data_IF_563555961238
#
_entry.id   IF_563555961238
#
_cell.length_a   1.000
_cell.length_b   1.000
_cell.length_c   1.000
_cell.angle_alpha   90.00
_cell.angle_beta   90.00
_cell.angle_gamma   90.00
#
_symmetry.space_group_name_H-M   'P 1'
#
loop_
_entity.id
_entity.type
_entity.pdbx_description
1 polymer ?
#
# COMPACT_ATOMS: atom_id res chain seq x y z
N UNK A 1 30.53 33.18 -8.97
CA UNK A 1 29.74 31.96 -9.23
C UNK A 1 30.54 30.69 -8.41
N UNK A 2 31.70 30.21 -8.67
CA UNK A 2 32.21 28.81 -8.27
C UNK A 2 32.36 29.52 -6.86
N UNK A 3 33.00 30.53 -5.85
CA UNK A 3 32.63 30.31 -4.82
C UNK A 3 31.39 29.95 -3.98
N UNK A 4 30.32 30.35 -4.50
CA UNK A 4 29.23 30.31 -3.68
C UNK A 4 28.21 29.09 -3.84
N UNK A 5 28.93 28.15 -4.83
CA UNK A 5 29.14 26.94 -5.13
C UNK A 5 29.47 26.27 -4.23
N UNK A 6 31.14 26.54 -3.84
CA UNK A 6 31.56 25.57 -2.52
C UNK A 6 31.26 26.58 -1.42
N UNK A 7 30.95 27.24 -1.40
CA UNK A 7 30.34 27.76 0.53
C UNK A 7 29.12 27.25 0.38
N UNK A 8 28.27 26.79 -0.13
CA UNK A 8 26.85 25.77 -0.12
C UNK A 8 27.10 24.77 -0.03
N UNK A 9 28.06 24.01 -0.76
CA UNK A 9 28.09 22.42 -0.12
C UNK A 9 28.96 22.05 0.91
N UNK A 10 30.18 23.27 1.41
CA UNK A 10 30.40 23.31 2.88
C UNK A 10 28.81 23.41 3.84
N UNK A 11 28.69 24.42 3.93
CA UNK A 11 27.23 24.47 4.67
C UNK A 11 26.24 23.33 4.68
N UNK A 12 26.24 22.61 3.36
CA UNK A 12 25.38 21.37 3.05
C UNK A 12 26.35 20.53 4.00
N UNK A 13 27.10 20.02 3.76
CA UNK A 13 28.25 19.21 4.17
C UNK A 13 28.40 19.29 5.79
N UNK A 14 28.60 20.59 6.26
CA UNK A 14 28.06 20.75 7.42
C UNK A 14 26.83 20.65 8.33
N UNK A 15 25.87 21.07 7.69
CA UNK A 15 24.09 20.71 7.94
C UNK A 15 24.22 19.16 7.93
N UNK A 16 24.56 18.62 7.28
CA UNK A 16 24.56 17.42 7.30
C UNK A 16 25.36 16.32 7.76
N UNK A 17 26.44 16.74 8.54
CA UNK A 17 27.49 16.62 9.72
C UNK A 17 27.17 16.52 10.62
N UNK A 18 26.19 17.52 10.95
CA UNK A 18 25.46 17.78 12.51
C UNK A 18 23.90 17.54 12.51
N UNK A 19 23.40 17.22 11.33
CA UNK A 19 22.19 15.82 11.04
C UNK A 19 22.49 14.41 11.42
N UNK A 20 23.65 13.84 11.06
CA UNK A 20 24.55 12.80 10.92
C UNK A 20 24.88 12.61 12.47
N UNK A 21 25.43 13.79 13.36
CA UNK A 21 26.10 13.63 14.79
C UNK A 21 24.64 13.65 15.85
N UNK A 22 23.57 13.94 15.61
CA UNK A 22 22.44 14.13 16.15
C UNK A 22 21.57 13.39 16.50
N UNK A 23 21.06 12.66 17.77
CA UNK A 23 20.09 11.63 18.19
C UNK A 23 18.92 11.32 17.01
N UNK A 24 18.60 12.85 17.07
CA UNK A 24 17.61 12.67 15.45
C UNK A 24 17.50 12.49 14.31
N UNK A 25 18.76 12.96 14.02
CA UNK A 25 19.29 12.72 12.48
C UNK A 25 19.26 11.34 12.20
N UNK A 26 20.09 10.66 13.52
CA UNK A 26 20.11 8.93 13.39
C UNK A 26 19.25 8.35 13.23
N UNK A 27 18.24 8.57 14.19
CA UNK A 27 16.50 8.15 13.88
C UNK A 27 16.06 8.24 12.45
N UNK A 28 16.30 9.56 11.93
CA UNK A 28 15.60 9.85 10.96
C UNK A 28 15.83 8.99 9.47
N UNK A 29 17.55 8.92 9.72
CA UNK A 29 18.20 8.16 8.69
C UNK A 29 17.99 6.67 8.78
N UNK A 30 17.76 6.46 9.89
CA UNK A 30 17.14 4.89 10.19
C UNK A 30 16.12 4.54 9.64
N UNK A 31 15.48 5.07 10.04
CA UNK A 31 13.56 5.29 9.79
C UNK A 31 13.76 5.20 8.22
N UNK A 32 14.42 6.12 7.39
CA UNK A 32 14.21 6.24 5.85
C UNK A 32 14.86 5.02 5.42
N UNK A 33 15.96 4.37 6.05
CA UNK A 33 16.59 3.10 5.25
C UNK A 33 15.48 2.09 5.54
N UNK A 34 14.97 1.72 6.56
CA UNK A 34 14.09 1.10 6.86
C UNK A 34 12.79 1.00 5.67
N UNK A 35 12.17 2.34 5.50
CA UNK A 35 11.24 2.50 4.19
C UNK A 35 11.62 2.19 2.72
N UNK A 36 12.46 2.76 3.06
CA UNK A 36 13.29 2.00 1.38
C UNK A 36 13.65 0.68 0.90
N UNK A 37 13.85 -0.15 2.04
CA UNK A 37 14.24 -1.72 2.29
C UNK A 37 12.89 -2.24 1.89
N UNK A 38 11.71 -1.37 2.88
CA UNK A 38 10.66 -2.08 2.27
C UNK A 38 9.60 -1.48 0.87
N UNK A 39 10.02 -0.52 0.39
CA UNK A 39 9.56 0.13 -0.87
C UNK A 39 10.35 -0.97 -1.85
N UNK A 40 11.68 -1.27 -1.84
CA UNK A 40 12.30 -2.12 -2.55
C UNK A 40 11.48 -3.85 -2.65
N UNK A 41 11.77 -4.15 -1.86
CA UNK A 41 10.84 -5.13 -1.29
C UNK A 41 9.41 -5.66 -1.83
N UNK A 42 9.05 -4.06 -1.48
CA UNK A 42 7.53 -4.12 -2.70
C UNK A 42 7.56 -4.60 -3.81
N UNK A 43 9.22 -4.30 -4.55
CA UNK A 43 8.79 -4.34 -5.87
C UNK A 43 9.27 -6.20 -6.34
N UNK A 44 10.52 -6.07 -5.23
CA UNK A 44 11.22 -7.93 -5.90
C UNK A 44 10.24 -9.00 -5.51
N UNK A 45 9.48 -8.49 -4.54
CA UNK A 45 8.65 -9.65 -3.93
C UNK A 45 7.47 -9.87 -4.97
N UNK A 46 6.64 -9.54 -5.59
CA UNK A 46 5.62 -9.47 -6.77
C UNK A 46 6.26 -9.66 -8.06
N UNK A 47 7.39 -9.24 -8.34
CA UNK A 47 8.51 -9.79 -9.47
C UNK A 47 8.43 -10.88 -9.79
N UNK A 48 9.06 -11.87 -8.41
CA UNK A 48 9.48 -13.39 -7.80
C UNK A 48 7.89 -13.70 -7.89
N UNK A 49 6.91 -13.84 -7.25
CA UNK A 49 5.67 -14.28 -7.36
C UNK A 49 4.62 -13.86 -8.79
N UNK A 50 4.42 -13.11 -9.36
CA UNK A 50 3.91 -12.79 -10.42
C UNK A 50 3.96 -13.76 -11.55
N UNK A 51 4.78 -14.03 -12.19
CA UNK A 51 5.14 -14.99 -13.11
C UNK A 51 4.76 -16.16 -12.93
N UNK A 52 5.11 -16.92 -11.59
CA UNK A 52 4.62 -18.04 -10.95
C UNK A 52 3.05 -19.08 -10.85
N UNK A 53 2.31 -17.06 -10.30
CA UNK A 53 1.14 -17.14 -10.51
C UNK A 53 0.21 -17.62 -11.67
N UNK A 54 1.16 -16.22 -12.49
CA UNK A 54 0.53 -16.26 -13.96
C UNK A 54 0.66 -17.70 -15.06
N UNK A 55 1.80 -19.16 -14.49
CA UNK A 55 1.56 -19.76 -14.88
C UNK A 55 0.47 -20.73 -14.52
N UNK A 56 0.70 -20.76 -12.99
CA UNK A 56 -0.42 -21.90 -12.41
C UNK A 56 -1.67 -21.83 -12.32
N UNK A 57 -2.19 -20.50 -12.38
CA UNK A 57 -3.62 -20.66 -11.98
C UNK A 57 -4.29 -19.70 -13.55
N UNK A 58 -3.39 -19.14 -14.45
CA UNK A 58 -4.08 -18.93 -15.47
C UNK A 58 -3.85 -17.55 -16.02
N UNK A 59 -4.96 -16.80 -16.41
CA UNK A 59 -5.76 -15.37 -16.76
C UNK A 59 -7.05 -15.56 -15.94
N UNK A 60 -7.47 -16.56 -15.98
CA UNK A 60 -9.02 -16.43 -15.54
C UNK A 60 -9.21 -16.44 -14.08
N UNK A 61 -8.05 -17.31 -13.06
CA UNK A 61 -7.66 -16.59 -11.84
C UNK A 61 -7.20 -15.59 -11.34
N UNK A 62 -5.86 -15.41 -12.09
CA UNK A 62 -5.40 -13.75 -11.72
C UNK A 62 -6.71 -12.82 -11.72
N UNK A 63 -7.67 -12.60 -12.98
CA UNK A 63 -8.67 -12.17 -12.86
C UNK A 63 -9.10 -11.96 -11.94
N UNK A 64 -10.09 -13.07 -11.26
CA UNK A 64 -10.87 -13.06 -10.07
C UNK A 64 -9.77 -12.84 -9.08
N UNK A 65 -8.93 -13.01 -8.77
CA UNK A 65 -7.81 -12.24 -7.76
C UNK A 65 -8.01 -10.47 -8.23
N UNK A 66 -7.70 -9.94 -9.33
CA UNK A 66 -7.84 -8.73 -9.42
C UNK A 66 -9.19 -8.18 -8.84
N UNK A 67 -9.97 -9.08 -9.54
CA UNK A 67 -11.78 -8.13 -9.00
C UNK A 67 -11.67 -8.10 -7.90
N UNK A 68 -11.38 -9.40 -6.85
CA UNK A 68 -11.67 -9.13 -5.49
C UNK A 68 -10.84 -8.28 -4.58
N UNK A 69 -9.43 -8.21 -5.24
CA UNK A 69 -8.97 -6.74 -4.82
C UNK A 69 -9.49 -5.81 -4.67
N UNK A 70 -9.84 -5.27 -6.13
CA UNK A 70 -10.45 -4.17 -6.44
C UNK A 70 -11.63 -3.91 -6.10
N UNK A 71 -12.57 -4.73 -4.81
CA UNK A 71 -13.88 -4.02 -4.19
C UNK A 71 -13.53 -4.39 -2.90
N UNK A 72 -12.29 -5.58 -2.56
CA UNK A 72 -11.89 -5.01 -1.28
C UNK A 72 -11.12 -3.78 -0.69
N UNK A 73 -10.17 -3.20 -1.40
CA UNK A 73 -9.90 -1.69 -1.30
C UNK A 73 -10.91 -0.99 -0.67
N UNK A 74 -12.27 -1.06 -1.49
CA UNK A 74 -12.71 0.13 -0.97
C UNK A 74 -13.53 0.12 0.36
N UNK A 75 -13.62 -1.59 0.81
CA UNK A 75 -13.85 -2.05 1.99
C UNK A 75 -12.99 -1.80 3.54
N UNK A 76 -11.92 -1.53 2.87
CA UNK A 76 -10.70 -1.46 3.20
C UNK A 76 -10.69 -0.40 3.89
N UNK A 77 -10.45 0.81 3.17
CA UNK A 77 -10.65 2.31 2.84
C UNK A 77 -11.78 2.61 4.06
N UNK A 78 -12.96 2.27 4.44
CA UNK A 78 -13.86 2.36 4.65
C UNK A 78 -13.15 2.13 6.43
N UNK A 79 -12.77 0.78 6.85
CA UNK A 79 -12.53 0.32 7.95
C UNK A 79 -11.27 1.65 8.43
N UNK A 80 -10.30 1.84 7.33
CA UNK A 80 -9.24 2.76 8.05
C UNK A 80 -9.39 3.74 8.09
N UNK A 81 -10.71 4.43 7.71
CA UNK A 81 -11.46 5.53 7.72
C UNK A 81 -10.25 7.05 7.63
N UNK A 82 -8.97 7.11 7.08
CA UNK A 82 -8.06 7.88 7.20
C UNK A 82 -7.51 8.12 8.66
N UNK A 83 -7.45 7.35 9.76
CA UNK A 83 -6.69 7.06 10.82
C UNK A 83 -5.51 6.89 10.53
N UNK A 84 -4.64 6.70 9.50
CA UNK A 84 -3.31 6.40 9.17
C UNK A 84 -2.99 7.90 8.87
N UNK A 85 -3.42 8.79 9.06
CA UNK A 85 -3.03 10.29 8.92
C UNK A 85 -3.66 10.93 10.23
N UNK A 86 -4.83 10.80 10.89
CA UNK A 86 -5.23 11.51 11.79
C UNK A 86 -4.88 11.59 13.37
N UNK A 87 -4.72 9.91 13.58
CA UNK A 87 -4.48 9.17 14.68
C UNK A 87 -2.69 8.85 14.24
N UNK A 88 -1.61 8.86 13.37
CA UNK A 88 -0.85 8.97 13.88
C UNK A 88 -0.67 10.60 13.91
N UNK A 89 -0.88 11.46 13.66
CA UNK A 89 -0.98 13.27 14.13
C UNK A 89 -0.93 13.28 15.57
N UNK A 90 -2.00 12.23 15.81
CA UNK A 90 -2.63 12.98 17.50
C UNK A 90 -1.39 11.77 18.54
N UNK A 91 -1.18 10.72 17.99
CA UNK A 91 0.16 10.02 18.94
C UNK A 91 0.99 10.27 19.04
N UNK A 92 1.41 11.25 18.17
CA UNK A 92 2.75 11.67 17.87
C UNK A 92 2.95 12.75 18.40
N UNK A 93 1.98 13.72 18.33
CA UNK A 93 1.76 15.11 19.33
C UNK A 93 1.74 14.77 21.03
N UNK A 94 1.52 13.11 21.61
CA UNK A 94 1.34 12.57 22.74
C UNK A 94 1.77 11.85 22.94
N UNK A 95 2.74 11.46 22.49
CA UNK A 95 4.11 10.72 22.67
C UNK A 95 4.54 9.97 23.69
N UNK A 96 4.72 11.13 24.72
CA UNK A 96 5.35 11.20 26.31
C UNK A 96 4.14 11.09 27.12
N UNK A 97 2.84 10.69 26.84
CA UNK A 97 1.92 10.53 27.47
C UNK A 97 1.09 9.27 27.55
N UNK A 98 1.96 8.20 27.78
CA UNK A 98 0.96 6.87 27.40
C UNK A 98 -0.24 6.56 28.16
N UNK A 99 -0.84 7.46 28.94
CA UNK A 99 -2.49 7.16 28.75
C UNK A 99 -3.03 7.95 27.71
N UNK A 100 -3.07 8.95 27.15
CA UNK A 100 -3.46 9.94 26.18
C UNK A 100 -3.42 9.03 25.18
N UNK A 101 -1.99 8.52 24.40
CA UNK A 101 -1.47 7.69 23.53
C UNK A 101 -2.37 5.85 23.40
N UNK A 102 -2.80 5.35 24.93
CA UNK A 102 -3.83 4.45 25.00
C UNK A 102 -5.07 4.36 24.52
N UNK A 103 -5.41 5.63 25.04
CA UNK A 103 -7.05 6.23 24.49
C UNK A 103 -7.03 6.65 23.20
N UNK A 104 -6.36 7.06 22.55
CA UNK A 104 -5.90 7.83 21.08
C UNK A 104 -6.41 5.93 20.45
N UNK A 105 -5.56 4.86 20.74
CA UNK A 105 -5.18 3.73 20.58
C UNK A 105 -6.31 2.48 20.56
N UNK A 106 -6.98 2.74 21.55
CA UNK A 106 -8.20 1.99 21.81
C UNK A 106 -9.55 2.63 20.96
N UNK A 107 -9.46 4.27 21.25
CA UNK A 107 -10.66 4.49 20.05
C UNK A 107 -10.41 4.48 18.35
N UNK A 108 -9.41 4.07 18.42
CA UNK A 108 -8.97 4.12 16.58
C UNK A 108 -9.19 2.54 16.82
N UNK A 109 -8.90 1.44 17.37
CA UNK A 109 -9.08 -0.02 17.34
C UNK A 109 -10.29 -0.15 16.99
N UNK A 110 -11.61 0.32 18.07
CA UNK A 110 -12.57 0.42 17.98
C UNK A 110 -13.67 0.39 17.39
N UNK A 111 -13.05 2.19 16.64
CA UNK A 111 -13.59 2.77 15.34
C UNK A 111 -13.65 1.62 14.38
N UNK A 112 -12.38 0.95 14.31
CA UNK A 112 -11.83 0.42 13.14
C UNK A 112 -12.52 -1.08 13.08
N UNK A 113 -12.33 -1.65 14.18
CA UNK A 113 -13.23 -3.02 14.31
C UNK A 113 -14.89 -2.44 14.20
N UNK A 114 -15.93 -1.61 14.44
CA UNK A 114 -17.53 -1.05 14.17
C UNK A 114 -17.22 -0.90 12.27
N UNK A 115 -16.32 0.03 12.07
CA UNK A 115 -16.21 0.10 10.47
C UNK A 115 -15.79 -1.02 9.59
N UNK A 116 -15.28 -1.67 10.08
CA UNK A 116 -15.37 -3.38 9.57
C UNK A 116 -16.54 -4.30 9.61
N UNK A 117 -17.06 -4.30 10.66
CA UNK A 117 -18.53 -5.19 10.69
C UNK A 117 -19.11 -4.71 9.96
N UNK A 118 -19.25 -3.35 9.95
CA UNK A 118 -20.57 -2.54 8.53
C UNK A 118 -19.78 -2.80 7.67
N UNK A 119 -18.28 -2.91 6.91
CA UNK A 119 -18.21 -3.30 5.67
C UNK A 119 -18.19 -4.97 5.47
N UNK A 120 -18.29 -5.81 6.49
CA UNK A 120 -18.60 -7.14 6.16
C UNK A 120 -20.01 -7.17 5.98
N UNK A 121 -21.21 -6.43 6.67
CA UNK A 121 -22.51 -7.13 6.75
C UNK A 121 -22.88 -6.16 5.41
N UNK A 122 -22.06 -5.31 4.49
CA UNK A 122 -22.12 -4.63 3.41
C UNK A 122 -21.77 -5.55 2.16
N UNK A 123 -20.57 -6.14 2.40
CA UNK A 123 -19.89 -6.79 1.77
C UNK A 123 -20.77 -8.74 1.33
N UNK A 124 -21.41 -8.62 2.57
CA UNK A 124 -22.56 -10.24 2.55
C UNK A 124 -23.67 -10.17 1.76
N UNK A 125 -23.92 -8.32 2.02
CA UNK A 125 -25.71 -8.06 1.34
C UNK A 125 -24.97 -8.07 0.12
N UNK A 126 -24.12 -7.74 -0.88
CA UNK A 126 -24.01 -7.84 -1.38
C UNK A 126 -23.93 -9.02 -2.30
N UNK A 127 -23.08 -9.77 -1.80
CA UNK A 127 -22.95 -10.94 -2.44
C UNK A 127 -24.16 -11.67 -2.48
N UNK A 128 -25.22 -11.59 -1.42
CA UNK A 128 -26.75 -12.03 -1.33
C UNK A 128 -27.66 -11.19 -3.16
N UNK A 129 -27.32 -10.31 -3.35
CA UNK A 129 -28.02 -9.23 -3.90
C UNK A 129 -27.63 -9.47 -5.50
N UNK A 130 -26.25 -9.82 -6.01
CA UNK A 130 -25.35 -9.09 -6.91
C UNK A 130 -25.21 -10.81 -7.59
N UNK A 131 -25.68 -10.97 -8.48
CA UNK A 131 -25.53 -12.45 -9.10
C UNK A 131 -23.95 -12.38 -9.66
N UNK A 132 -22.93 -11.70 -10.13
CA UNK A 132 -21.71 -11.62 -10.33
C UNK A 132 -20.53 -11.79 -8.65
N UNK A 133 -21.37 -10.97 -8.04
CA UNK A 133 -20.75 -11.26 -7.02
C UNK A 133 -21.27 -12.44 -5.59
N UNK A 134 -22.24 -13.10 -6.37
CA UNK A 134 -22.17 -14.62 -5.81
C UNK A 134 -21.93 -15.69 -6.46
N UNK A 135 -21.70 -15.56 -7.50
CA UNK A 135 -20.68 -16.55 -8.12
C UNK A 135 -19.02 -16.42 -7.91
N UNK A 136 -18.30 -15.10 -7.35
CA UNK A 136 -17.55 -14.48 -6.87
C UNK A 136 -17.32 -14.41 -5.37
N UNK A 137 -18.51 -15.07 -4.75
CA UNK A 137 -18.77 -15.15 -2.83
C UNK A 137 -17.21 -15.79 -2.47
N UNK A 138 -16.99 -16.91 -2.75
CA UNK A 138 -15.79 -17.06 -1.84
C UNK A 138 -14.81 -16.61 -2.09
N UNK A 139 -14.15 -16.26 -3.09
CA UNK A 139 -13.13 -15.13 -3.29
C UNK A 139 -13.11 -14.24 -2.65
N UNK A 140 -14.20 -13.45 -2.89
CA UNK A 140 -14.40 -12.07 -1.84
C UNK A 140 -14.71 -11.86 -0.51
N UNK A 141 -15.02 -13.07 -0.36
CA UNK A 141 -15.42 -13.27 1.81
C UNK A 141 -13.49 -13.51 2.11
N UNK A 142 -13.12 -14.71 1.48
CA UNK A 142 -11.53 -14.57 1.69
C UNK A 142 -10.82 -13.46 1.64
N UNK A 143 -10.69 -12.78 0.70
CA UNK A 143 -10.15 -11.43 0.03
C UNK A 143 -9.89 -10.49 1.04
N UNK A 144 -11.75 -10.40 1.87
CA UNK A 144 -11.80 -9.27 2.78
C UNK A 144 -10.93 -9.77 4.54
N UNK A 145 -10.71 -11.04 4.10
CA UNK A 145 -9.83 -11.58 5.54
C UNK A 145 -8.64 -10.40 5.52
N UNK A 146 -8.02 -9.74 4.30
CA UNK A 146 -7.01 -8.61 4.69
C UNK A 146 -7.59 -7.60 5.08
N UNK A 147 -8.85 -7.10 5.88
CA UNK A 147 -8.74 -6.03 6.62
C UNK A 147 -8.60 -6.39 8.15
N UNK A 148 -9.20 -7.33 8.83
CA UNK A 148 -9.00 -7.49 9.98
C UNK A 148 -7.38 -7.93 9.98
N UNK A 149 -6.76 -8.65 9.32
CA UNK A 149 -5.13 -8.64 8.69
C UNK A 149 -4.41 -7.10 9.30
N UNK A 150 -5.06 -6.16 8.42
CA UNK A 150 -4.71 -4.90 8.73
C UNK A 150 -4.99 -4.10 10.04
N UNK A 151 -6.28 -4.48 10.34
CA UNK A 151 -6.64 -3.85 11.73
C UNK A 151 -5.79 -4.57 12.94
N UNK A 152 -4.99 -5.22 12.83
CA UNK A 152 -4.03 -6.10 13.94
C UNK A 152 -2.65 -5.53 13.53
N UNK A 153 -2.81 -4.94 12.27
CA UNK A 153 -1.56 -4.63 12.40
C UNK A 153 -1.65 -3.04 11.80
N UNK A 154 -1.24 -2.34 13.30
CA UNK A 154 -1.67 -1.13 12.78
C UNK A 154 0.13 -0.14 12.83
N UNK A 155 0.46 -0.62 11.31
CA UNK A 155 1.32 0.30 10.68
C UNK A 155 1.64 1.89 11.34
N UNK A 156 0.50 2.81 11.19
CA UNK A 156 -0.01 4.02 11.18
C UNK A 156 0.94 4.46 13.31
N UNK A 157 1.03 3.29 13.80
CA UNK A 157 1.13 3.59 15.18
C UNK A 157 2.33 3.45 15.48
N UNK A 158 2.88 2.18 14.83
CA UNK A 158 4.57 2.45 14.52
C UNK A 158 5.09 3.25 13.86
N UNK A 159 4.43 3.98 12.59
CA UNK A 159 4.91 5.63 12.89
C UNK A 159 4.61 6.62 13.11
N UNK A 160 3.91 6.69 14.14
CA UNK A 160 3.67 7.83 15.07
C UNK A 160 5.05 7.90 16.30
N UNK A 161 5.18 6.55 16.83
CA UNK A 161 6.18 6.10 17.77
C UNK A 161 7.68 6.29 16.72
N UNK A 162 7.87 6.67 16.00
CA UNK A 162 8.94 6.72 14.49
C UNK A 162 9.62 5.68 15.10
N UNK A 163 9.41 4.23 14.91
CA UNK A 163 9.84 3.16 14.99
C UNK A 163 9.19 2.31 13.62
N UNK A 164 9.91 2.64 12.64
CA UNK A 164 9.51 2.37 11.18
C UNK A 164 10.58 0.70 11.30
N UNK A 165 11.33 0.46 11.78
CA UNK A 165 12.24 -0.70 12.07
C UNK A 165 10.97 -1.85 12.03
N UNK A 166 9.65 -1.72 12.66
CA UNK A 166 8.39 -3.02 13.20
C UNK A 166 8.10 -3.11 12.09
N UNK A 167 7.54 -1.91 11.36
CA UNK A 167 7.04 -1.91 9.58
C UNK A 167 7.52 -2.50 8.42
N UNK A 168 8.94 -2.38 8.70
CA UNK A 168 9.82 -3.05 7.59
C UNK A 168 9.59 -4.82 8.07
N UNK A 169 10.34 -5.13 9.26
CA UNK A 169 10.49 -6.24 9.81
C UNK A 169 9.29 -7.10 9.58
N UNK A 170 7.86 -6.46 9.74
CA UNK A 170 7.04 -7.80 10.02
C UNK A 170 6.26 -7.42 8.40
N UNK A 171 6.30 -6.58 7.23
CA UNK A 171 6.21 -6.48 6.01
C UNK A 171 6.82 -7.40 5.19
N UNK A 172 8.31 -7.23 5.74
CA UNK A 172 9.34 -8.13 5.04
C UNK A 172 9.15 -9.94 5.19
N UNK A 173 8.85 -10.11 6.28
CA UNK A 173 8.61 -11.53 7.20
C UNK A 173 6.88 -12.01 6.17
N UNK A 174 5.96 -11.40 6.37
CA UNK A 174 4.87 -11.37 5.74
C UNK A 174 4.83 -12.05 4.53
N UNK A 175 5.58 -10.64 3.72
CA UNK A 175 5.95 -11.10 2.18
C UNK A 175 6.68 -12.06 1.99
N UNK A 176 7.93 -12.06 2.60
CA UNK A 176 8.34 -13.59 2.43
C UNK A 176 7.98 -15.03 2.45
N UNK A 177 7.24 -15.13 3.62
CA UNK A 177 6.36 -16.19 3.86
C UNK A 177 5.36 -16.23 2.88
N UNK A 178 4.56 -15.68 2.73
CA UNK A 178 3.68 -15.35 1.76
C UNK A 178 4.39 -15.85 0.51
N UNK A 179 5.34 -15.22 -0.22
CA UNK A 179 6.17 -15.24 -1.04
C UNK A 179 6.61 -17.36 -0.95
N UNK A 180 7.14 -17.89 0.00
CA UNK A 180 7.38 -19.48 -0.01
C UNK A 180 6.31 -20.16 0.14
N UNK A 181 4.80 -19.88 0.66
CA UNK A 181 3.70 -20.45 0.96
C UNK A 181 3.14 -20.44 -0.49
N UNK A 182 3.20 -19.29 -1.49
CA UNK A 182 2.68 -19.47 -2.74
C UNK A 182 3.31 -20.51 -3.44
N UNK A 183 4.56 -20.49 -3.58
CA UNK A 183 5.48 -21.77 -4.11
C UNK A 183 5.30 -23.22 -3.58
N UNK A 184 4.57 -23.14 -2.34
CA UNK A 184 4.09 -24.81 -1.74
C UNK A 184 2.85 -24.99 -2.14
N UNK A 185 1.88 -24.37 -1.65
CA UNK A 185 0.62 -24.46 -1.79
C UNK A 185 0.02 -24.47 -2.97
N UNK A 186 0.63 -23.48 -3.37
CA UNK A 186 -0.43 -22.91 -4.99
C UNK A 186 -0.14 -23.48 -6.46
N UNK A 187 -0.30 -25.28 -6.50
CA UNK A 187 0.00 -25.70 -7.80
C UNK A 187 -0.89 -25.84 -8.94
N UNK A 188 -2.31 -25.71 -8.61
CA UNK A 188 -3.46 -26.24 -9.71
C UNK A 188 -4.03 -24.40 -9.90
N UNK A 189 -4.41 -24.52 -11.47
CA UNK A 189 -5.76 -23.21 -11.59
C UNK A 189 -6.78 -23.32 -10.59
N UNK A 190 -7.37 -23.76 -9.45
CA UNK A 190 -7.91 -23.81 -8.73
C UNK A 190 -7.59 -23.68 -7.39
N UNK A 191 -6.29 -23.56 -6.88
CA UNK A 191 -5.46 -22.47 -6.41
C UNK A 191 -5.75 -21.45 -5.67
N UNK A 192 -5.91 -20.44 -6.71
CA UNK A 192 -6.28 -19.50 -7.09
C UNK A 192 -6.88 -18.73 -5.70
N UNK A 193 -7.51 -19.04 -5.24
CA UNK A 193 -8.29 -18.57 -3.69
C UNK A 193 -7.35 -18.65 -2.82
N UNK A 194 -6.26 -19.64 -2.62
CA UNK A 194 -5.58 -19.61 -1.47
C UNK A 194 -4.45 -18.43 -1.34
N UNK A 195 -4.02 -17.70 -2.94
CA UNK A 195 -3.82 -16.48 -3.05
C UNK A 195 -3.93 -15.26 -2.10
N UNK A 196 -4.91 -15.02 -1.91
CA UNK A 196 -5.40 -13.82 -0.97
C UNK A 196 -5.68 -14.30 0.47
N UNK A 197 -6.12 -15.76 0.60
CA UNK A 197 -5.85 -16.19 1.87
C UNK A 197 -4.35 -16.32 2.53
N UNK A 198 -3.63 -16.78 1.87
CA UNK A 198 -2.13 -16.93 1.81
C UNK A 198 -1.57 -15.48 2.81
N UNK A 199 -2.33 -14.02 1.72
CA UNK A 199 -1.68 -13.34 2.10
C UNK A 199 -2.65 -12.61 3.42
N UNK A 200 -3.45 -12.68 3.70
CA UNK A 200 -4.37 -12.20 4.88
C UNK A 200 -3.85 -12.94 6.12
N UNK A 201 -3.85 -14.19 5.82
CA UNK A 201 -2.91 -15.12 7.15
C UNK A 201 -1.61 -14.13 7.57
N UNK A 202 -0.53 -14.31 6.64
CA UNK A 202 0.77 -13.32 6.55
C UNK A 202 0.67 -11.85 7.66
N UNK A 203 -0.54 -10.93 6.82
CA UNK A 203 -0.68 -9.81 7.72
C UNK A 203 -1.38 -9.93 8.90
N UNK A 204 -2.06 -11.31 9.35
CA UNK A 204 -2.89 -11.53 10.19
C UNK A 204 -1.89 -11.89 11.88
N UNK A 205 -0.48 -12.98 11.17
CA UNK A 205 0.55 -13.16 12.02
C UNK A 205 0.89 -12.51 12.27
N UNK A 206 1.01 -11.53 11.79
CA UNK A 206 2.42 -10.03 11.99
C UNK A 206 1.52 -9.50 13.00
N UNK A 207 0.17 -8.89 12.28
CA UNK A 207 -0.60 -8.24 13.32
C UNK A 207 -0.81 -8.57 14.64
N UNK A 208 -1.00 -10.18 14.95
CA UNK A 208 -0.20 -11.09 15.99
C UNK A 208 0.63 -10.12 17.21
N UNK A 209 1.97 -10.39 16.06
CA UNK A 209 2.97 -9.91 16.93
C UNK A 209 3.17 -8.25 17.25
N UNK A 210 2.52 -7.90 16.12
CA UNK A 210 2.69 -6.23 16.38
C UNK A 210 1.53 -5.76 17.61
N UNK A 211 0.62 -6.33 17.76
CA UNK A 211 0.03 -6.38 19.18
C UNK A 211 0.62 -6.62 20.28
N UNK A 212 1.21 -7.73 20.22
CA UNK A 212 2.24 -8.26 21.71
C UNK A 212 3.05 -7.12 21.54
N UNK A 213 4.00 -6.35 20.42
CA UNK A 213 5.27 -5.62 21.15
C UNK A 213 4.25 -4.16 21.80
N UNK A 214 2.83 -4.13 20.97
CA UNK A 214 2.15 -2.85 21.80
C UNK A 214 1.94 -2.97 22.70
N UNK A 215 0.77 -3.77 22.76
CA UNK A 215 0.40 -4.09 24.57
C UNK A 215 1.58 -4.82 25.47
N UNK A 216 1.74 -5.79 25.39
CA UNK A 216 2.85 -6.36 26.56
C UNK A 216 4.07 -5.79 26.43
N UNK A 217 5.10 -5.47 25.43
CA UNK A 217 6.48 -4.20 25.68
C UNK A 217 6.39 -2.67 26.02
N UNK A 218 4.67 -2.42 25.16
CA UNK A 218 5.05 -0.52 24.95
C UNK A 218 4.01 0.04 26.33
N UNK A 219 3.67 -1.53 27.23
CA UNK A 219 2.10 -1.15 27.67
C UNK A 219 1.58 -0.27 27.43
N UNK A 220 0.79 -0.40 26.11
CA UNK A 220 -0.17 0.74 25.58
C UNK A 220 -1.56 -0.14 26.52
N UNK A 221 -2.38 0.35 27.03
CA UNK A 221 -3.90 -0.25 27.55
C UNK A 221 -4.78 -0.25 26.56
N UNK A 222 -5.76 -1.06 26.57
CA UNK A 222 -6.60 -0.81 25.86
C UNK A 222 -8.40 -0.89 26.87
N UNK A 223 -8.45 0.87 25.90
CA UNK A 223 -9.80 0.56 26.87
C UNK A 223 -11.23 0.48 26.32
N UNK A 224 -11.78 0.01 27.49
CA UNK A 224 -13.52 -0.58 26.81
C UNK A 224 -14.13 0.79 25.98
N UNK A 225 -14.70 0.28 25.20
CA UNK A 225 -15.31 1.04 23.81
C UNK A 225 -16.05 2.21 24.64
N UNK A 226 -15.95 3.34 24.35
CA UNK A 226 -16.76 4.63 24.80
C UNK A 226 -17.12 5.27 23.58
N UNK A 227 -18.66 5.01 23.12
CA UNK A 227 -19.25 5.89 22.25
C UNK A 227 -19.35 6.99 21.82
N UNK A 228 -19.32 8.07 22.69
CA UNK A 228 -18.90 9.19 22.42
C UNK A 228 -17.27 9.52 22.01
N UNK A 229 -16.75 9.44 22.18
CA UNK A 229 -14.86 9.03 21.52
C UNK A 229 -15.05 8.59 20.31
N UNK A 230 -15.18 7.56 19.82
CA UNK A 230 -15.44 6.62 19.03
C UNK A 230 -15.89 7.31 17.91
N UNK A 231 -17.43 7.94 18.29
CA UNK A 231 -18.21 8.76 17.16
C UNK A 231 -17.13 10.11 16.85
N UNK A 232 -16.49 10.86 18.34
CA UNK A 232 -15.18 11.97 17.62
C UNK A 232 -14.23 11.43 17.11
N UNK A 233 -13.67 10.53 17.15
CA UNK A 233 -12.62 10.19 16.20
C UNK A 233 -13.17 9.77 14.87
N UNK A 234 -14.29 9.01 14.83
CA UNK A 234 -14.65 8.94 13.29
C UNK A 234 -15.29 10.09 12.81
N UNK A 235 -15.56 11.02 13.25
CA UNK A 235 -15.93 12.25 12.60
C UNK A 235 -14.45 13.36 12.06
N UNK A 236 -14.05 13.06 13.60
CA UNK A 236 -12.46 13.98 12.97
C UNK A 236 -11.95 13.77 12.31
N UNK A 237 -12.07 12.27 11.49
CA UNK A 237 -11.05 12.29 10.56
C UNK A 237 -11.91 11.86 8.80
N UNK A 238 -13.40 12.55 9.08
CA UNK A 238 -13.83 12.25 8.07
C UNK A 238 -12.97 13.29 6.40
N UNK A 239 -13.10 14.31 7.21
CA UNK A 239 -11.92 15.01 5.68
C UNK A 239 -10.59 13.91 4.88
N UNK A 240 -10.35 13.40 5.50
CA UNK A 240 -8.73 12.34 5.61
C UNK A 240 -9.93 11.15 4.57
N UNK A 241 -10.64 10.70 5.06
CA UNK A 241 -11.66 9.66 4.45
C UNK A 241 -11.75 10.26 3.20
N UNK A 242 -12.55 11.25 2.89
CA UNK A 242 -13.49 11.68 1.04
C UNK A 242 -12.06 11.48 0.72
N UNK A 243 -11.06 12.33 1.28
CA UNK A 243 -9.86 12.30 0.79
C UNK A 243 -9.32 11.47 0.20
N UNK A 244 -9.16 10.03 0.43
CA UNK A 244 -8.92 8.79 0.44
C UNK A 244 -9.61 8.23 -0.38
N UNK A 245 -11.01 7.99 0.02
CA UNK A 245 -11.89 7.14 -0.80
C UNK A 245 -12.29 7.42 -2.09
N UNK A 246 -12.11 8.84 -2.59
CA UNK A 246 -11.97 9.50 -4.17
C UNK A 246 -10.93 8.60 -5.07
N UNK A 247 -9.87 8.71 -5.16
CA UNK A 247 -9.04 8.30 -5.87
C UNK A 247 -8.72 6.52 -5.53
N UNK A 248 -9.59 5.80 -4.18
CA UNK A 248 -9.65 4.38 -4.38
C UNK A 248 -10.51 3.82 -5.11
N UNK A 249 -11.93 4.55 -5.13
CA UNK A 249 -12.68 4.60 -5.61
C UNK A 249 -13.04 4.72 -7.53
N UNK A 250 -11.89 5.74 -7.75
CA UNK A 250 -11.67 5.98 -8.85
C UNK A 250 -10.73 4.85 -9.75
N UNK A 251 -9.78 4.66 -9.05
CA UNK A 251 -8.80 3.06 -9.65
C UNK A 251 -9.22 2.14 -9.91
N UNK A 252 -10.18 1.76 -8.96
CA UNK A 252 -10.72 0.15 -8.93
C UNK A 252 -11.50 -0.05 -9.88
N UNK A 253 -12.43 1.10 -9.63
CA UNK A 253 -13.57 0.74 -10.79
C UNK A 253 -13.41 0.45 -12.21
N UNK A 254 -12.44 0.94 -12.46
CA UNK A 254 -12.60 0.24 -14.27
C UNK A 254 -12.40 -1.54 -13.82
N UNK A 255 -11.50 -2.26 -12.97
CA UNK A 255 -11.47 -3.04 -12.73
C UNK A 255 -13.18 -3.83 -12.69
N UNK A 256 -13.64 -3.16 -11.32
CA UNK A 256 -15.11 -4.12 -10.57
C UNK A 256 -15.51 -3.71 -12.36
N UNK A 257 -15.83 -2.80 -12.61
CA UNK A 257 -16.95 -2.58 -13.84
C UNK A 257 -16.54 -3.50 -15.00
N UNK A 258 -15.26 -4.03 -15.49
CA UNK A 258 -14.89 -5.24 -16.22
C UNK A 258 -15.36 -6.35 -15.62
N UNK A 259 -14.88 -6.49 -14.62
CA UNK A 259 -15.37 -7.49 -14.11
C UNK A 259 -17.08 -7.95 -14.25
N UNK A 260 -17.65 -7.06 -14.16
CA UNK A 260 -19.30 -7.17 -14.21
C UNK A 260 -19.96 -7.70 -15.94
N UNK A 261 -18.82 -6.67 -16.84
CA UNK A 261 -19.06 -6.76 -18.51
C UNK A 261 -17.99 -7.68 -19.27
N UNK A 262 -17.03 -8.02 -18.83
CA UNK A 262 -16.08 -8.47 -19.36
C UNK A 262 -15.30 -9.93 -19.03
N UNK A 263 -15.43 -9.91 -17.62
CA UNK A 263 -15.50 -11.15 -17.16
C UNK A 263 -13.79 -10.85 -16.67
N UNK A 264 -13.34 -12.31 -15.68
CA UNK A 264 -12.46 -12.59 -15.12
C UNK A 264 -11.25 -12.19 -16.28
N UNK A 265 -11.30 -12.97 -17.19
CA UNK A 265 -10.27 -12.78 -18.40
C UNK A 265 -9.65 -11.36 -18.82
N UNK A 266 -10.93 -10.94 -18.83
CA UNK A 266 -10.63 -9.46 -18.96
C UNK A 266 -9.38 -9.04 -18.09
N UNK A 267 -10.35 -8.99 -16.76
CA UNK A 267 -9.52 -8.48 -15.41
C UNK A 267 -8.04 -8.76 -15.11
N UNK A 268 -7.91 -10.40 -15.58
CA UNK A 268 -6.44 -10.12 -15.56
C UNK A 268 -5.65 -10.05 -16.66
N UNK A 269 -5.88 -9.59 -17.75
CA UNK A 269 -5.19 -9.17 -18.93
C UNK A 269 -5.29 -7.26 -18.22
N UNK A 270 -6.00 -7.16 -18.15
CA UNK A 270 -5.97 -5.33 -17.55
C UNK A 270 -4.87 -5.20 -15.94
N UNK A 271 -4.75 -6.27 -15.10
CA UNK A 271 -4.06 -6.08 -14.20
C UNK A 271 -2.77 -6.34 -14.42
N UNK A 272 -2.29 -7.47 -15.35
CA UNK A 272 -1.58 -7.74 -16.06
C UNK A 272 -0.63 -6.45 -16.52
N UNK A 273 -1.46 -5.67 -17.27
CA UNK A 273 -0.70 -4.96 -18.17
C UNK A 273 -0.80 -3.19 -16.83
N UNK A 274 -1.55 -3.38 -16.06
CA UNK A 274 -1.46 -2.27 -14.88
C UNK A 274 -0.20 -2.60 -13.74
N UNK A 275 0.20 -3.67 -13.40
CA UNK A 275 0.87 -4.10 -12.99
C UNK A 275 2.93 -3.16 -13.13
N UNK A 276 2.82 -3.03 -14.19
CA UNK A 276 4.06 -2.71 -14.76
C UNK A 276 4.29 -0.72 -15.18
N UNK A 277 2.57 -0.72 -15.18
CA UNK A 277 2.41 1.09 -14.71
C UNK A 277 2.54 1.61 -13.72
N UNK A 278 2.44 0.70 -12.78
CA UNK A 278 2.27 0.62 -11.55
C UNK A 278 3.66 1.00 -11.16
N UNK A 279 4.73 0.01 -11.05
CA UNK A 279 5.74 0.41 -10.97
C UNK A 279 6.73 1.34 -11.35
N UNK A 280 6.36 1.79 -12.59
CA UNK A 280 6.60 3.07 -13.26
C UNK A 280 6.38 4.08 -12.39
N UNK A 281 4.86 4.30 -12.06
CA UNK A 281 4.63 5.53 -11.39
C UNK A 281 5.31 5.35 -9.92
N UNK A 282 5.36 4.30 -9.16
CA UNK A 282 6.50 4.28 -8.01
C UNK A 282 7.87 4.69 -7.70
N UNK A 283 8.47 4.97 -9.64
CA UNK A 283 9.73 5.26 -9.69
C UNK A 283 9.32 6.77 -9.28
N UNK A 284 8.42 7.42 -10.08
CA UNK A 284 8.09 8.95 -9.76
C UNK A 284 8.41 9.41 -9.05
N UNK A 285 7.01 8.46 -7.87
CA UNK A 285 6.66 8.77 -6.51
C UNK A 285 8.11 9.05 -5.60
N UNK A 286 9.03 7.91 -6.03
CA UNK A 286 10.44 8.16 -5.08
C UNK A 286 11.25 9.45 -5.35
N UNK A 287 11.17 9.18 -6.86
CA UNK A 287 12.03 11.13 -7.29
C UNK A 287 11.12 11.68 -7.01
N UNK A 288 10.20 12.17 -6.93
CA UNK A 288 9.12 13.00 -5.98
C UNK A 288 9.81 13.35 -4.18
N UNK A 289 9.49 12.79 -3.52
CA UNK A 289 10.22 12.18 -2.47
C UNK A 289 11.52 12.59 -1.95
N UNK A 290 12.46 12.18 -3.11
CA UNK A 290 13.59 12.64 -2.73
C UNK A 290 13.89 14.67 -2.97
N UNK A 291 13.22 14.87 -4.55
CA UNK A 291 13.19 16.24 -4.34
C UNK A 291 12.32 17.29 -3.75
N UNK A 292 11.41 16.65 -3.47
CA UNK A 292 10.28 17.41 -2.36
C UNK A 292 11.25 18.12 -1.00
N UNK A 293 12.08 17.42 -0.51
CA UNK A 293 12.72 18.52 0.71
C UNK A 293 13.90 19.31 0.27
N UNK A 294 14.25 19.20 -0.89
CA UNK A 294 14.81 20.45 -1.96
C UNK A 294 14.60 21.23 -2.06
N UNK A 295 13.26 21.05 -2.90
CA UNK A 295 12.25 22.33 -3.28
C UNK A 295 12.12 23.13 -2.70
N UNK A 296 11.54 22.43 -0.58
CA UNK A 296 10.77 23.04 -0.17
C UNK A 296 11.15 24.03 1.20
N UNK A 297 12.78 23.59 0.94
CA UNK A 297 13.85 24.63 1.61
C UNK A 297 14.37 25.78 0.47
N UNK A 298 14.22 26.03 -0.89
CA UNK A 298 14.62 27.37 -0.71
C UNK A 298 13.74 27.87 -1.62
N UNK A 299 13.23 29.14 -1.12
CA UNK A 299 12.11 29.94 -1.57
C UNK A 299 12.89 31.13 -2.75
N UNK A 300 13.66 29.80 -3.52
CA UNK A 300 14.22 30.15 -4.85
C UNK A 300 13.18 30.06 -6.01
N UNK A 301 12.46 31.11 -6.74
CA UNK A 301 11.70 31.88 -7.72
C UNK A 301 11.96 30.57 -8.95
N UNK A 302 11.36 30.12 -9.39
CA UNK A 302 11.46 29.85 -10.91
C UNK A 302 12.19 28.79 -11.37
N UNK A 303 13.57 28.53 -11.55
CA UNK A 303 14.72 27.95 -11.24
C UNK A 303 14.55 26.12 -11.63
N UNK A 304 14.60 26.03 -10.01
CA UNK A 304 14.45 24.68 -9.94
C UNK A 304 13.41 23.88 -9.29
N UNK A 305 12.08 24.76 -9.72
CA UNK A 305 10.98 24.16 -9.50
C UNK A 305 10.62 23.77 -11.09
N UNK A 306 11.54 24.14 -12.31
CA UNK A 306 11.12 24.31 -13.50
C UNK A 306 12.24 23.28 -13.82
N UNK A 307 13.17 22.86 -13.56
CA UNK A 307 14.44 21.70 -13.36
C UNK A 307 13.68 20.26 -12.80
N UNK A 308 12.83 20.39 -11.43
CA UNK A 308 12.32 19.09 -11.01
C UNK A 308 11.38 18.87 -12.00
N UNK A 309 10.21 19.68 -12.94
CA UNK A 309 9.53 19.15 -13.37
C UNK A 309 10.15 18.55 -14.69
N UNK A 310 10.88 19.29 -15.58
CA UNK A 310 11.43 18.56 -16.24
C UNK A 310 12.50 17.53 -16.43
N UNK A 311 12.83 17.54 -15.22
CA UNK A 311 13.74 15.93 -14.63
C UNK A 311 12.07 14.94 -14.39
N UNK A 312 11.11 15.24 -13.80
CA UNK A 312 10.05 14.66 -13.71
C UNK A 312 9.19 14.00 -15.33
N UNK A 313 8.75 15.01 -15.92
CA UNK A 313 8.54 14.46 -16.98
C UNK A 313 9.37 13.77 -17.94
N UNK A 314 10.68 14.34 -17.81
CA UNK A 314 11.40 13.47 -18.85
C UNK A 314 11.55 11.82 -18.41
N UNK A 315 11.66 11.67 -17.15
CA UNK A 315 11.30 10.22 -16.43
C UNK A 315 9.75 9.42 -16.99
N UNK A 316 9.16 10.28 -16.93
CA UNK A 316 7.74 9.91 -17.54
C UNK A 316 7.73 9.66 -18.71
N UNK A 317 8.05 10.15 -19.79
CA UNK A 317 8.13 9.86 -21.25
C UNK A 317 8.85 8.78 -21.39
N UNK A 318 10.03 8.97 -20.75
CA UNK A 318 11.36 7.54 -21.26
C UNK A 318 10.41 6.81 -20.60
N UNK A 319 9.79 6.48 -19.21
CA UNK A 319 9.06 5.40 -18.90
C UNK A 319 8.27 5.01 -19.92
N UNK A 320 7.51 5.57 -20.02
CA UNK A 320 6.14 5.29 -21.13
C UNK A 320 6.78 5.15 -22.52
N UNK A 321 8.06 5.98 -22.96
CA UNK A 321 8.43 5.06 -24.04
C UNK A 321 8.92 3.44 -24.03
N UNK A 322 9.81 3.56 -23.23
CA UNK A 322 10.41 1.86 -22.63
C UNK A 322 9.01 1.32 -22.42
N UNK A 323 7.93 1.39 -21.99
CA UNK A 323 7.05 0.22 -21.45
C UNK A 323 6.44 0.20 -22.78
N UNK A 324 5.92 1.45 -23.97
CA UNK A 324 5.68 1.17 -24.89
C UNK A 324 6.56 -0.09 -25.86
N UNK A 325 7.57 0.57 -25.85
CA UNK A 325 8.71 -0.46 -26.91
C UNK A 325 8.66 -2.10 -26.20
N UNK A 326 9.19 -2.11 -25.34
CA UNK A 326 9.35 -3.72 -24.35
C UNK A 326 8.43 -3.95 -23.77
N UNK A 327 6.74 -3.34 -24.34
CA UNK A 327 5.51 -4.20 -23.92
C UNK A 327 5.58 -5.58 -24.05
N UNK A 328 5.55 -6.21 -25.19
CA UNK A 328 5.61 -7.73 -25.95
C UNK A 328 6.98 -8.33 -24.65
N UNK A 329 8.38 -7.92 -25.12
CA UNK A 329 9.33 -8.54 -24.14
C UNK A 329 8.78 -8.98 -22.68
N UNK A 330 8.30 -7.50 -22.10
CA UNK A 330 7.66 -7.88 -20.77
C UNK A 330 7.01 -8.73 -20.51
N UNK A 331 5.77 -8.83 -21.75
CA UNK A 331 4.30 -9.73 -21.06
C UNK A 331 5.01 -10.80 -21.33
N UNK A 332 5.73 -11.45 -22.10
CA UNK A 332 6.23 -12.88 -22.44
C UNK A 332 7.21 -13.24 -21.91
N UNK A 333 8.21 -12.34 -20.98
CA UNK A 333 8.98 -13.08 -20.00
C UNK A 333 7.78 -13.23 -18.58
N UNK A 334 7.22 -12.01 -18.39
CA UNK A 334 6.34 -12.44 -17.08
C UNK A 334 5.08 -13.19 -16.86
N UNK A 335 4.69 -13.52 -17.80
CA UNK A 335 3.63 -14.10 -18.47
C UNK A 335 3.17 -15.63 -19.29
N UNK A 336 2.46 -15.99 -19.25
CA UNK A 336 2.20 -16.84 -19.81
C UNK A 336 1.24 -16.22 -21.55
N UNK A 337 1.24 -17.16 -22.76
CA UNK A 337 0.68 -16.59 -24.00
C UNK A 337 -0.79 -16.39 -23.83
N UNK A 338 -1.25 -16.64 -22.96
CA UNK A 338 -2.86 -16.36 -22.25
C UNK A 338 -3.12 -14.85 -22.32
N UNK A 339 -1.28 -14.52 -22.01
CA UNK A 339 -2.00 -12.97 -21.56
C UNK A 339 -1.79 -12.15 -22.82
N UNK A 340 -1.30 -12.61 -24.26
CA UNK A 340 -0.88 -11.39 -25.34
C UNK A 340 -1.83 -10.66 -25.58
N UNK A 341 -2.78 -10.47 -25.46
CA UNK A 341 -3.52 -9.21 -25.43
C UNK A 341 -3.30 -8.00 -24.07
N UNK A 342 -2.68 -8.83 -23.64
CA UNK A 342 -2.43 -7.42 -22.56
C UNK A 342 -1.32 -6.89 -22.43
N UNK A 343 -0.42 -7.08 -23.73
CA UNK A 343 0.54 -5.86 -24.78
C UNK A 343 -0.27 -5.05 -25.15
N UNK A 344 -1.31 -5.05 -25.47
CA UNK A 344 -2.05 -3.56 -26.37
C UNK A 344 -2.66 -3.12 -24.51
N UNK A 345 -2.95 -3.95 -23.92
CA UNK A 345 -3.62 -3.54 -22.55
C UNK A 345 -2.38 -2.23 -21.90
N UNK A 346 -1.27 -3.20 -21.55
CA UNK A 346 -0.53 -2.45 -20.92
C UNK A 346 0.63 -1.10 -21.85
N UNK A 347 0.27 -1.06 -23.34
CA UNK A 347 0.63 0.00 -24.53
C UNK A 347 -0.67 0.99 -24.00
N UNK A 348 -1.67 0.80 -23.89
CA UNK A 348 -2.63 1.91 -23.64
C UNK A 348 -2.38 2.28 -22.59
N UNK A 349 -2.08 1.56 -21.26
CA UNK A 349 -2.06 2.23 -20.36
C UNK A 349 -0.40 3.05 -19.84
N UNK A 350 0.08 2.95 -21.13
CA UNK A 350 2.02 3.32 -20.93
C UNK A 350 1.71 4.79 -21.19
N UNK A 351 0.49 5.28 -21.92
CA UNK A 351 0.10 6.91 -21.92
C UNK A 351 -0.47 7.52 -20.84
#
# INVERSE_FOLDING_TARGET
MVCAVFAMKSKVNALLARFKKSKDGKVLASNFGYLMLLQIAGYVFPLITIPYLARVIGVDGFGKIAFAAAVIVWFQTVSDWGFNYTATRDVARNRDNLEKVSEIFSNVLWARLLLMVVSFAVLFSLTEAIPYFKENQAILLITFLLVPGHIMFPDWFFQAMERMKYITIFNLLSKAVFTALVFVLIKEKQDYILQPLLMSFGYIVCGIGAMYIILAKWKVKLYAPHWPSIKQTIIGSVDVFINNIVPNLYNSFSTVLLGFYGGSVANGLLDAGRKFVEIGQQFLTVISRVFFPFLSRHNSKGDKHTLYMRINLGVAVCGSVALLLFAPFIIQLFFTPEFEEAITVLRIMAF
#
